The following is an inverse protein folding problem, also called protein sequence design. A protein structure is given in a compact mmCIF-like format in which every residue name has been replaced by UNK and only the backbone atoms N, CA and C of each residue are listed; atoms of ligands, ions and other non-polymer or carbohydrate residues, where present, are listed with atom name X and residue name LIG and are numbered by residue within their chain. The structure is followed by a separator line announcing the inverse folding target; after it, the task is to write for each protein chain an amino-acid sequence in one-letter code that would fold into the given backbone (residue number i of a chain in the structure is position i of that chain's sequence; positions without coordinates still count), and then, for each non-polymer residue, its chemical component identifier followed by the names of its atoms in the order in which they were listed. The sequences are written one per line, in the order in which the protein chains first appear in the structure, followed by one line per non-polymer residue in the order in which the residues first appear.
data_IF_944957102207
#
_entry.id   IF_944957102207
#
_cell.length_a   1.000
_cell.length_b   1.000
_cell.length_c   1.000
_cell.angle_alpha   90.00
_cell.angle_beta   90.00
_cell.angle_gamma   90.00
#
_symmetry.space_group_name_H-M   'P 1'
#
loop_
_entity.id
_entity.type
_entity.pdbx_description
1 polymer ?
#
# COMPACT_ATOMS: atom_id res chain seq x y z
N UNK A 1 -12.86 -16.37 -12.74
CA UNK A 1 -14.02 -15.70 -13.01
C UNK A 1 -14.94 -15.33 -12.44
N UNK A 2 -16.21 -14.96 -12.95
CA UNK A 2 -17.17 -13.79 -12.03
C UNK A 2 -18.46 -14.68 -12.55
N UNK A 3 -18.93 -14.95 -11.74
CA UNK A 3 -20.85 -15.19 -12.41
C UNK A 3 -22.06 -14.82 -11.22
N UNK A 4 -22.90 -13.65 -11.60
CA UNK A 4 -24.04 -13.47 -11.25
C UNK A 4 -25.39 -14.46 -11.75
N UNK A 5 -25.98 -14.70 -10.40
CA UNK A 5 -27.20 -15.59 -10.58
C UNK A 5 -28.38 -14.55 -10.21
N UNK A 6 -29.62 -15.23 -10.74
CA UNK A 6 -30.81 -13.92 -10.56
C UNK A 6 -31.22 -14.48 -9.01
N UNK A 7 -30.88 -15.37 -7.60
CA UNK A 7 -31.23 -15.19 -6.89
C UNK A 7 -30.11 -14.80 -5.74
N UNK A 8 -29.58 -13.26 -6.50
CA UNK A 8 -28.55 -12.09 -5.17
C UNK A 8 -27.35 -13.27 -5.48
N UNK A 9 -26.94 -13.88 -5.96
CA UNK A 9 -25.47 -14.48 -5.38
C UNK A 9 -24.56 -13.97 -6.47
N UNK A 10 -23.11 -13.15 -6.23
CA UNK A 10 -22.35 -13.40 -6.97
C UNK A 10 -21.13 -13.50 -6.95
N UNK A 11 -20.33 -14.40 -7.66
CA UNK A 11 -19.18 -15.37 -7.11
C UNK A 11 -17.79 -14.87 -8.08
N UNK A 12 -17.12 -14.75 -7.39
CA UNK A 12 -15.13 -14.61 -8.10
C UNK A 12 -15.06 -15.70 -7.65
N UNK A 13 -13.85 -16.21 -8.77
CA UNK A 13 -12.99 -17.55 -8.41
C UNK A 13 -11.80 -17.13 -8.92
N UNK A 14 -10.57 -17.59 -8.12
CA UNK A 14 -9.04 -17.24 -9.31
C UNK A 14 -8.80 -18.86 -8.81
N UNK A 15 -7.97 -19.06 -9.61
CA UNK A 15 -6.67 -20.09 -9.82
C UNK A 15 -5.31 -19.49 -9.75
N UNK A 16 -4.88 -19.73 -9.45
CA UNK A 16 -3.44 -19.42 -9.87
C UNK A 16 -2.36 -20.25 -9.80
N UNK A 17 -1.50 -20.47 -10.72
CA UNK A 17 -0.31 -21.98 -10.67
C UNK A 17 0.73 -21.15 -10.90
N UNK A 18 2.11 -21.39 -9.78
CA UNK A 18 3.32 -21.02 -10.16
C UNK A 18 4.32 -21.57 -11.04
N UNK A 19 4.43 -20.97 -12.05
CA UNK A 19 5.34 -21.86 -12.97
C UNK A 19 6.81 -22.17 -12.55
N UNK A 20 6.97 -21.29 -11.46
CA UNK A 20 8.35 -21.31 -10.61
C UNK A 20 8.36 -21.02 -8.90
N UNK A 21 8.84 -21.44 -8.40
CA UNK A 21 8.67 -21.13 -6.76
C UNK A 21 8.35 -19.07 -6.58
N UNK A 22 7.50 -18.86 -6.03
CA UNK A 22 7.10 -17.21 -5.95
C UNK A 22 7.05 -16.77 -4.78
N UNK A 23 8.19 -16.38 -4.82
CA UNK A 23 8.04 -15.44 -3.09
C UNK A 23 7.08 -14.22 -2.96
N UNK A 24 6.18 -14.27 -2.17
CA UNK A 24 5.21 -13.32 -2.30
C UNK A 24 4.79 -12.94 -0.80
N UNK A 25 4.75 -11.50 -0.54
CA UNK A 25 4.05 -10.99 0.71
C UNK A 25 2.35 -11.04 1.18
N UNK A 26 1.97 -11.25 -0.39
CA UNK A 26 0.31 -11.61 -0.43
C UNK A 26 -0.69 -12.33 -2.01
N UNK A 27 -0.98 -13.21 -1.89
CA UNK A 27 -1.26 -13.40 -3.60
C UNK A 27 -2.90 -13.79 -2.77
N UNK A 28 -3.82 -13.05 -3.00
CA UNK A 28 -5.40 -13.38 -3.36
C UNK A 28 -5.83 -12.02 -3.21
N UNK A 29 -7.16 -12.43 -3.03
CA UNK A 29 -8.45 -11.20 -3.05
C UNK A 29 -8.44 -10.72 -1.58
N UNK A 30 -8.84 -9.30 -2.23
CA UNK A 30 -8.71 -7.77 -1.37
C UNK A 30 -10.04 -7.81 -1.69
N UNK A 31 -10.93 -7.60 -0.75
CA UNK A 31 -12.42 -6.95 -0.40
C UNK A 31 -12.16 -5.46 0.06
N UNK A 32 -13.29 -4.96 -0.41
CA UNK A 32 -12.96 -3.16 -0.23
C UNK A 32 -14.32 -2.85 0.26
N UNK A 33 -14.59 -3.10 1.88
CA UNK A 33 -16.32 -2.17 1.89
C UNK A 33 -16.13 -0.86 2.46
N UNK A 34 -17.18 -0.12 1.85
CA UNK A 34 -17.25 1.33 1.58
C UNK A 34 -17.29 1.91 3.37
N UNK A 35 -16.36 3.33 3.45
CA UNK A 35 -16.61 3.63 5.06
C UNK A 35 -18.27 4.45 5.39
N UNK A 36 -18.75 4.92 3.76
CA UNK A 36 -20.01 5.41 3.74
C UNK A 36 -20.96 4.24 4.55
N UNK A 37 -21.80 4.64 4.83
CA UNK A 37 -22.80 4.35 5.97
C UNK A 37 -22.37 2.86 6.81
N UNK A 38 -21.10 2.16 6.60
CA UNK A 38 -20.89 0.92 7.48
C UNK A 38 -20.20 1.10 8.98
N UNK A 39 -19.10 2.66 8.47
CA UNK A 39 -18.68 3.00 9.68
C UNK A 39 -19.85 2.93 11.39
N UNK A 40 -19.01 1.98 12.33
CA UNK A 40 -20.06 1.67 13.20
C UNK A 40 -21.61 0.94 13.10
N UNK A 41 -21.70 1.00 12.44
CA UNK A 41 -22.79 -0.14 11.44
C UNK A 41 -22.16 -1.59 12.42
N UNK A 42 -23.64 -2.03 12.26
CA UNK A 42 -23.70 -3.56 12.77
C UNK A 42 -23.24 -4.46 12.24
N UNK A 43 -22.78 -5.63 12.41
CA UNK A 43 -22.09 -6.70 11.56
C UNK A 43 -22.12 -7.95 12.06
N UNK A 44 -22.28 -9.09 11.38
CA UNK A 44 -22.15 -10.31 11.82
C UNK A 44 -20.64 -10.99 11.33
N UNK A 45 -19.56 -11.37 12.02
CA UNK A 45 -19.01 -12.18 11.60
C UNK A 45 -18.73 -13.39 11.93
N UNK A 46 -18.35 -14.22 10.59
CA UNK A 46 -18.59 -15.81 10.88
C UNK A 46 -17.13 -16.15 10.49
N UNK A 47 -16.45 -17.19 11.69
CA UNK A 47 -14.86 -17.10 11.84
C UNK A 47 -14.73 -18.38 11.16
N UNK A 48 -13.63 -18.51 10.46
CA UNK A 48 -13.10 -19.73 10.20
C UNK A 48 -13.39 -21.08 10.63
N UNK A 49 -13.28 -21.40 12.34
CA UNK A 49 -14.27 -22.25 13.13
C UNK A 49 -15.44 -21.96 13.50
N UNK A 50 -16.32 -21.63 12.07
CA UNK A 50 -17.40 -21.82 12.23
C UNK A 50 -18.00 -20.77 13.58
N UNK A 51 -17.49 -20.27 14.46
CA UNK A 51 -18.21 -19.33 15.51
C UNK A 51 -18.70 -18.46 14.92
N UNK A 52 -19.77 -17.61 15.26
CA UNK A 52 -20.29 -16.15 14.72
C UNK A 52 -20.78 -15.53 15.60
N UNK A 53 -19.85 -14.09 15.64
CA UNK A 53 -19.94 -12.25 16.61
C UNK A 53 -20.65 -11.80 16.01
N UNK A 54 -21.81 -11.16 16.59
CA UNK A 54 -22.47 -10.08 16.42
C UNK A 54 -21.82 -8.63 16.73
N UNK A 55 -21.22 -8.27 16.21
CA UNK A 55 -20.18 -6.65 16.26
C UNK A 55 -20.64 -5.34 16.08
N UNK A 56 -20.04 -5.30 15.69
CA UNK A 56 -20.14 -3.48 14.70
C UNK A 56 -18.67 -2.94 14.13
N UNK A 57 -18.61 -2.60 12.80
CA UNK A 57 -17.60 -1.68 12.17
C UNK A 57 -16.75 -0.54 13.07
N UNK A 58 -15.64 -0.33 13.18
CA UNK A 58 -14.97 0.87 14.07
C UNK A 58 -15.58 2.04 13.76
N UNK A 59 -16.07 2.44 14.34
CA UNK A 59 -16.48 4.11 14.55
C UNK A 59 -15.66 5.28 13.85
N UNK A 60 -14.61 4.57 14.93
CA UNK A 60 -13.26 5.17 14.61
C UNK A 60 -12.25 4.70 13.83
N UNK A 61 -10.96 5.31 13.90
CA UNK A 61 -9.73 4.67 13.46
C UNK A 61 -9.33 3.29 13.89
N UNK A 62 -9.16 2.22 13.50
CA UNK A 62 -8.74 1.09 14.59
C UNK A 62 -7.63 0.75 13.73
N UNK A 63 -6.41 1.32 14.27
CA UNK A 63 -4.79 0.47 14.28
C UNK A 63 -4.49 -0.48 13.81
N UNK A 64 -5.32 -1.37 14.31
CA UNK A 64 -5.30 -2.84 14.17
C UNK A 64 -5.91 -3.94 13.08
N UNK A 65 -6.14 -4.77 13.57
CA UNK A 65 -7.24 -5.72 12.59
C UNK A 65 -8.14 -5.70 13.50
N UNK A 66 -8.98 -4.96 12.96
CA UNK A 66 -10.50 -5.23 13.44
C UNK A 66 -11.18 -6.42 13.76
N UNK A 67 -11.03 -7.74 12.97
CA UNK A 67 -11.54 -8.58 12.82
C UNK A 67 -10.83 -9.48 12.01
N UNK A 68 -10.40 -10.78 13.05
CA UNK A 68 -9.69 -11.90 12.25
C UNK A 68 -10.20 -13.23 11.85
N UNK A 69 -9.93 -14.17 11.60
CA UNK A 69 -10.32 -15.30 11.14
C UNK A 69 -11.31 -15.27 10.16
N UNK A 70 -11.74 -14.18 9.62
CA UNK A 70 -13.00 -13.86 8.96
C UNK A 70 -13.16 -15.84 7.88
N UNK A 71 -14.08 -15.80 7.62
CA UNK A 71 -14.71 -16.73 6.83
C UNK A 71 -15.86 -15.93 5.86
N UNK A 72 -17.02 -15.29 6.94
CA UNK A 72 -17.83 -14.52 6.12
C UNK A 72 -18.19 -12.81 7.06
N UNK A 73 -18.53 -12.26 6.51
CA UNK A 73 -19.05 -10.72 7.49
C UNK A 73 -20.48 -10.15 6.27
N UNK A 74 -21.24 -10.49 7.02
CA UNK A 74 -22.63 -9.64 6.53
C UNK A 74 -23.10 -8.12 7.49
N UNK A 75 -22.98 -7.81 6.62
CA UNK A 75 -23.87 -6.37 6.85
C UNK A 75 -24.92 -5.85 6.13
N UNK A 76 -26.03 -4.64 6.78
CA UNK A 76 -26.42 -4.32 6.14
C UNK A 76 -26.45 -3.13 5.14
N UNK A 77 -27.53 -3.37 4.33
CA UNK A 77 -26.62 -2.28 2.86
C UNK A 77 -27.62 -1.12 2.66
N UNK A 78 -29.05 -1.54 2.89
CA UNK A 78 -30.08 -0.69 3.27
C UNK A 78 -30.95 -1.66 4.17
N UNK A 79 -32.22 -0.76 4.34
CA UNK A 79 -33.50 -1.38 5.43
C UNK A 79 -33.14 -2.40 4.84
N UNK A 80 -34.13 -3.17 5.13
CA UNK A 80 -34.85 -4.90 4.62
C UNK A 80 -33.43 -5.75 3.44
N UNK A 81 -32.46 -5.21 3.10
CA UNK A 81 -31.58 -5.52 2.53
C UNK A 81 -29.89 -6.00 2.78
N UNK A 82 -29.40 -7.26 3.24
CA UNK A 82 -28.28 -7.92 3.37
C UNK A 82 -27.31 -8.20 2.40
N UNK A 83 -26.24 -7.74 2.28
CA UNK A 83 -25.49 -8.21 1.88
C UNK A 83 -24.09 -9.27 2.85
N UNK A 84 -23.87 -10.54 2.68
CA UNK A 84 -22.95 -11.34 3.17
C UNK A 84 -22.20 -11.65 1.92
N UNK A 85 -20.86 -11.64 2.52
CA UNK A 85 -19.62 -11.45 1.74
C UNK A 85 -18.41 -13.03 2.27
N UNK A 86 -18.66 -14.19 1.89
CA UNK A 86 -18.01 -15.46 2.00
C UNK A 86 -16.79 -15.42 1.31
N UNK A 87 -15.85 -15.59 2.17
CA UNK A 87 -14.54 -15.88 1.66
C UNK A 87 -13.74 -17.21 1.70
N UNK A 88 -12.99 -17.96 0.69
CA UNK A 88 -13.09 -19.13 0.73
C UNK A 88 -11.54 -19.60 0.11
N UNK A 89 -10.74 -20.29 0.49
CA UNK A 89 -9.06 -20.82 -0.15
C UNK A 89 -8.44 -20.49 0.60
N UNK A 90 -8.61 -19.71 1.67
CA UNK A 90 -7.31 -19.18 2.45
C UNK A 90 -8.42 -18.35 3.85
N UNK A 91 -7.23 -17.78 4.99
CA UNK A 91 -8.25 -17.44 6.14
C UNK A 91 -7.81 -15.89 6.04
N UNK A 92 -8.86 -15.16 5.77
CA UNK A 92 -9.26 -13.68 6.19
C UNK A 92 -9.11 -12.85 6.87
N UNK A 93 -8.63 -11.63 7.15
CA UNK A 93 -8.72 -10.89 8.19
C UNK A 93 -8.96 -9.57 8.10
N UNK A 94 -9.30 -8.25 8.58
CA UNK A 94 -9.59 -6.86 8.37
C UNK A 94 -8.75 -5.82 8.74
N UNK A 95 -8.34 -4.90 7.95
CA UNK A 95 -8.04 -3.78 8.35
C UNK A 95 -8.60 -2.49 8.22
N UNK A 96 -8.66 -1.45 8.89
CA UNK A 96 -9.30 -0.41 8.87
C UNK A 96 -8.58 0.46 7.94
N UNK A 97 -8.30 0.68 6.59
CA UNK A 97 -7.73 1.55 5.60
C UNK A 97 -7.72 3.09 5.78
N UNK A 98 -8.38 3.28 6.93
CA UNK A 98 -8.12 4.97 7.36
C UNK A 98 -7.34 5.52 7.93
N UNK A 99 -6.21 4.01 8.89
CA UNK A 99 -4.94 4.44 8.37
C UNK A 99 -4.09 4.58 7.79
N UNK A 100 -4.03 4.82 6.16
CA UNK A 100 -3.24 4.59 5.11
C UNK A 100 -4.08 5.74 4.40
N UNK A 101 -4.86 6.26 4.79
CA UNK A 101 -5.64 7.55 4.40
C UNK A 101 -6.70 7.26 3.23
N UNK A 102 -6.88 5.82 3.26
CA UNK A 102 -8.02 5.08 2.24
C UNK A 102 -9.58 5.22 3.11
N UNK A 103 -10.78 5.31 1.83
CA UNK A 103 -12.02 5.44 1.93
C UNK A 103 -12.70 4.17 2.00
N UNK A 104 -12.25 2.97 2.94
CA UNK A 104 -12.39 1.64 3.03
C UNK A 104 -12.12 0.86 4.46
N UNK A 105 -12.87 -0.43 4.53
CA UNK A 105 -12.47 -1.47 5.51
C UNK A 105 -12.23 -2.48 4.39
N UNK A 106 -10.86 -3.17 4.94
CA UNK A 106 -10.08 -3.52 3.73
C UNK A 106 -10.10 -5.19 4.58
N UNK A 107 -10.74 -6.13 4.26
CA UNK A 107 -10.67 -7.73 4.39
C UNK A 107 -9.52 -8.38 3.19
N UNK A 108 -8.54 -9.07 3.67
CA UNK A 108 -7.50 -9.51 3.14
C UNK A 108 -6.99 -10.86 3.64
N UNK A 109 -6.63 -11.37 2.74
CA UNK A 109 -5.69 -12.38 2.62
C UNK A 109 -4.29 -12.64 2.57
N UNK A 110 -3.07 -13.31 3.51
CA UNK A 110 -3.46 -14.23 4.86
C UNK A 110 -2.77 -13.21 6.17
N UNK A 111 -3.19 -13.97 7.21
CA UNK A 111 -3.11 -13.57 8.24
C UNK A 111 -1.68 -12.63 8.54
N UNK A 112 -1.79 -11.58 9.21
CA UNK A 112 -1.03 -10.81 9.68
C UNK A 112 0.52 -11.35 10.68
N UNK A 113 -0.20 -12.44 11.34
CA UNK A 113 0.77 -13.31 12.18
C UNK A 113 1.90 -14.14 11.54
N UNK A 114 1.21 -14.36 10.49
CA UNK A 114 1.74 -15.67 9.58
C UNK A 114 3.28 -15.01 9.36
N UNK A 115 4.36 -16.01 8.91
CA UNK A 115 5.95 -15.32 8.26
C UNK A 115 5.48 -15.00 7.15
N UNK A 116 6.35 -13.61 6.87
CA UNK A 116 6.51 -13.38 5.31
C UNK A 116 8.08 -12.63 5.05
N UNK A 117 8.10 -12.78 3.67
CA UNK A 117 7.59 -13.03 2.83
C UNK A 117 7.22 -14.79 2.62
N UNK A 118 6.49 -14.92 1.94
CA UNK A 118 6.43 -16.84 1.77
C UNK A 118 6.69 -17.05 0.57
N UNK A 119 6.76 -18.72 0.34
CA UNK A 119 6.97 -19.18 -1.07
C UNK A 119 5.54 -19.63 -1.61
N UNK A 120 4.61 -19.74 -2.88
CA UNK A 120 4.06 -20.48 -3.62
C UNK A 120 5.01 -21.35 -4.51
N UNK A 121 4.77 -22.70 -3.82
CA UNK A 121 5.46 -23.54 -4.69
C UNK A 121 5.18 -23.71 -6.17
N UNK A 122 6.23 -23.81 -7.09
CA UNK A 122 6.14 -24.26 -8.39
C UNK A 122 4.78 -25.33 -8.46
N UNK A 123 4.07 -25.60 -9.37
CA UNK A 123 3.14 -26.46 -9.89
C UNK A 123 2.12 -26.52 -8.76
N UNK A 124 1.89 -26.57 -7.73
CA UNK A 124 0.77 -26.00 -6.61
C UNK A 124 -0.02 -25.29 -6.96
N UNK A 125 -1.44 -25.53 -7.26
CA UNK A 125 -2.22 -24.14 -7.57
C UNK A 125 -2.77 -24.21 -6.46
N UNK A 126 -3.25 -22.52 -6.14
CA UNK A 126 -4.00 -21.82 -5.44
C UNK A 126 -5.16 -21.20 -5.84
N UNK A 127 -5.89 -21.97 -4.56
CA UNK A 127 -7.72 -21.67 -5.59
C UNK A 127 -8.34 -20.68 -4.43
N UNK A 128 -8.95 -19.44 -4.98
CA UNK A 128 -9.65 -18.80 -3.91
C UNK A 128 -10.99 -18.38 -4.16
N UNK A 129 -12.19 -18.47 -3.52
CA UNK A 129 -13.71 -17.91 -4.48
C UNK A 129 -14.15 -17.19 -2.93
N UNK A 130 -14.53 -15.89 -3.07
CA UNK A 130 -15.85 -14.53 -2.81
C UNK A 130 -16.82 -14.84 -3.47
N UNK A 131 -18.07 -15.33 -2.68
CA UNK A 131 -19.12 -15.37 -2.77
C UNK A 131 -19.80 -14.08 -1.79
N UNK A 132 -20.45 -13.48 -2.86
CA UNK A 132 -21.47 -12.00 -2.16
C UNK A 132 -22.69 -12.53 -2.45
N UNK A 133 -23.52 -12.68 -1.27
CA UNK A 133 -24.95 -12.84 -1.63
C UNK A 133 -25.67 -11.90 -1.01
N UNK A 134 -26.55 -11.04 -1.74
CA UNK A 134 -27.53 -9.87 -1.23
C UNK A 134 -29.25 -11.11 -1.37
N UNK A 135 -29.40 -10.45 0.05
CA UNK A 135 -30.59 -11.21 0.58
C UNK A 135 -31.95 -10.22 0.86
N UNK A 136 -33.09 -10.04 0.69
CA UNK A 136 -33.82 -9.13 1.41
C UNK A 136 -35.07 -9.01 0.09
N UNK A 137 -36.42 -8.92 0.54
CA UNK A 137 -37.59 -8.59 0.09
C UNK A 137 -37.45 -6.74 -0.11
N UNK A 138 -36.22 -6.17 -0.74
CA UNK A 138 -36.19 -4.67 -1.11
C UNK A 138 -36.37 -4.99 -2.59
N UNK A 139 -38.38 -4.47 -2.72
CA UNK A 139 -38.93 -4.16 -3.56
C UNK A 139 -38.80 -2.42 -3.93
N UNK A 140 -37.50 -1.95 -3.71
CA UNK A 140 -36.75 -0.89 -4.84
C UNK A 140 -37.13 -1.66 -5.96
N UNK A 141 -37.74 -0.42 -6.68
CA UNK A 141 -37.66 -0.78 -8.16
C UNK A 141 -36.24 -0.59 -8.77
N UNK A 142 -35.57 -1.87 -9.45
CA UNK A 142 -34.10 -1.20 -10.09
C UNK A 142 -34.56 0.12 -10.50
N UNK A 143 -33.84 1.33 -9.77
CA UNK A 143 -33.95 2.51 -10.96
C UNK A 143 -32.36 2.02 -11.83
N UNK A 144 -32.83 1.60 -12.72
CA UNK A 144 -32.06 2.54 -14.02
C UNK A 144 -32.73 3.52 -14.21
N UNK A 145 -31.58 4.48 -13.35
CA UNK A 145 -31.48 5.88 -13.57
C UNK A 145 -30.87 5.34 -14.80
N UNK A 146 -31.16 5.59 -16.19
CA UNK A 146 -30.01 5.51 -17.02
C UNK A 146 -29.44 6.84 -16.99
N UNK A 147 -28.35 5.89 -16.71
CA UNK A 147 -27.24 6.51 -15.73
C UNK A 147 -27.06 7.42 -17.20
N UNK A 148 -27.42 8.99 -17.66
CA UNK A 148 -26.59 9.45 -18.02
C UNK A 148 -25.20 9.82 -18.86
N UNK A 149 -24.16 9.37 -19.40
CA UNK A 149 -22.58 9.09 -19.21
C UNK A 149 -22.62 9.99 -18.52
N UNK A 150 -21.19 9.49 -17.66
CA UNK A 150 -20.50 10.44 -16.13
C UNK A 150 -19.94 11.63 -17.19
N UNK A 151 -20.17 12.73 -17.26
CA UNK A 151 -19.58 13.56 -18.16
C UNK A 151 -18.54 14.71 -17.00
N UNK A 152 -17.52 14.15 -17.20
CA UNK A 152 -16.06 14.41 -16.50
C UNK A 152 -15.54 16.40 -17.37
N UNK A 153 -15.86 16.74 -16.74
CA UNK A 153 -15.14 18.03 -17.32
C UNK A 153 -14.02 18.29 -15.96
N UNK A 154 -13.43 19.76 -16.76
CA UNK A 154 -12.02 20.26 -16.09
C UNK A 154 -12.93 21.41 -15.28
N UNK A 155 -13.01 21.45 -13.75
CA UNK A 155 -13.43 21.90 -12.88
C UNK A 155 -12.38 23.60 -13.15
N UNK A 156 -12.57 24.72 -12.56
CA UNK A 156 -12.22 25.32 -12.24
C UNK A 156 -10.51 24.93 -11.97
N UNK A 157 -9.18 25.35 -12.38
CA UNK A 157 -7.97 25.26 -11.30
C UNK A 157 -8.10 25.25 -9.64
N UNK A 158 -7.85 23.82 -9.57
CA UNK A 158 -7.66 24.16 -7.70
C UNK A 158 -6.10 24.71 -7.75
N UNK A 159 -5.79 24.38 -6.27
CA UNK A 159 -4.73 25.11 -5.88
C UNK A 159 -3.31 24.22 -6.46
N UNK A 160 -2.38 24.96 -6.18
CA UNK A 160 -1.18 24.35 -6.65
C UNK A 160 -0.78 22.83 -6.32
N UNK A 161 -0.71 21.45 -6.77
CA UNK A 161 -0.03 20.77 -6.22
C UNK A 161 0.75 20.46 -5.65
N UNK A 162 1.31 19.65 -4.80
CA UNK A 162 2.86 19.55 -4.22
C UNK A 162 3.62 19.80 -5.19
N UNK A 163 4.48 19.79 -5.08
CA UNK A 163 5.84 19.27 -5.82
C UNK A 163 6.09 17.65 -5.88
N UNK A 164 6.12 17.69 -7.00
CA UNK A 164 6.60 15.84 -7.22
C UNK A 164 7.94 15.79 -7.70
N UNK A 165 8.44 14.48 -6.94
CA UNK A 165 9.89 14.16 -6.57
C UNK A 165 10.28 12.87 -7.50
N UNK A 166 11.49 12.93 -8.03
CA UNK A 166 11.98 11.46 -8.37
C UNK A 166 12.90 11.08 -7.48
N UNK A 167 13.21 9.89 -7.00
CA UNK A 167 13.69 9.17 -5.87
C UNK A 167 15.12 8.37 -7.58
N UNK A 168 16.39 8.80 -6.62
CA UNK A 168 17.78 8.36 -7.63
C UNK A 168 18.65 7.33 -6.79
N UNK A 169 18.66 6.16 -6.95
CA UNK A 169 19.85 5.47 -6.45
C UNK A 169 20.91 5.87 -6.97
N UNK A 170 22.19 5.73 -6.65
CA UNK A 170 23.32 5.38 -7.24
C UNK A 170 23.65 4.81 -8.29
N UNK A 171 22.83 3.47 -8.51
CA UNK A 171 23.00 2.70 -9.78
C UNK A 171 22.18 3.07 -10.65
N UNK A 172 21.27 4.19 -10.52
CA UNK A 172 20.30 4.81 -11.58
C UNK A 172 20.64 5.77 -12.47
N UNK A 173 21.77 6.49 -11.74
CA UNK A 173 22.34 7.64 -12.00
C UNK A 173 22.84 7.83 -13.73
N UNK A 174 23.53 6.41 -13.96
CA UNK A 174 23.65 6.42 -15.20
C UNK A 174 22.26 6.28 -16.46
N UNK A 175 21.80 5.76 -15.97
CA UNK A 175 20.25 5.50 -16.35
C UNK A 175 19.81 6.83 -16.68
N UNK A 176 19.65 7.51 -15.81
CA UNK A 176 18.86 8.68 -15.73
C UNK A 176 19.58 9.81 -16.39
N UNK A 177 21.27 9.87 -16.79
CA UNK A 177 21.61 10.90 -17.06
C UNK A 177 21.55 10.31 -18.85
N UNK A 178 21.52 9.02 -19.62
CA UNK A 178 21.08 8.43 -20.26
C UNK A 178 19.73 8.62 -20.80
N UNK A 179 18.56 9.39 -20.14
CA UNK A 179 17.74 9.39 -20.60
C UNK A 179 16.94 11.00 -19.79
N UNK A 180 18.15 11.65 -19.91
CA UNK A 180 18.19 13.36 -19.55
C UNK A 180 16.48 14.14 -20.39
N UNK A 181 16.27 13.66 -21.48
CA UNK A 181 14.93 14.28 -21.91
C UNK A 181 13.91 13.67 -21.79
N UNK A 182 13.80 12.52 -21.21
CA UNK A 182 12.23 12.21 -20.37
C UNK A 182 12.19 12.71 -19.00
N UNK A 183 13.76 12.57 -17.97
CA UNK A 183 13.27 13.24 -17.36
C UNK A 183 13.13 14.70 -17.32
N UNK A 184 13.28 15.67 -18.10
CA UNK A 184 13.16 16.53 -18.83
C UNK A 184 11.77 16.97 -18.85
N UNK A 185 10.78 15.92 -20.01
CA UNK A 185 9.45 15.91 -20.14
C UNK A 185 8.64 15.81 -19.06
N UNK A 186 9.20 14.57 -18.00
CA UNK A 186 8.56 14.74 -16.61
C UNK A 186 8.36 15.78 -15.64
N UNK A 187 9.83 16.40 -15.89
CA UNK A 187 9.70 18.00 -15.17
C UNK A 187 9.32 18.00 -14.03
N UNK A 188 10.06 17.00 -13.09
CA UNK A 188 10.16 16.93 -11.49
C UNK A 188 10.62 18.04 -10.81
N UNK A 189 10.20 18.82 -9.97
CA UNK A 189 10.66 19.55 -9.01
C UNK A 189 12.02 19.59 -7.99
N UNK A 190 12.13 18.13 -7.85
CA UNK A 190 12.79 17.33 -6.63
C UNK A 190 13.57 16.28 -7.21
N UNK A 191 15.18 16.39 -7.25
CA UNK A 191 15.45 15.16 -7.36
C UNK A 191 15.87 14.40 -5.65
N UNK A 192 15.09 13.35 -5.34
CA UNK A 192 15.72 12.73 -4.15
C UNK A 192 16.65 11.68 -4.24
N UNK A 193 17.82 12.06 -3.63
CA UNK A 193 19.52 10.87 -3.98
C UNK A 193 19.38 10.51 -2.86
N UNK A 194 19.06 8.72 -2.84
CA UNK A 194 19.63 8.11 -1.86
C UNK A 194 20.56 7.87 -1.46
N UNK A 195 21.22 8.05 -0.14
CA UNK A 195 22.60 7.68 0.24
C UNK A 195 22.76 6.64 1.56
N UNK A 196 23.18 5.70 1.37
CA UNK A 196 23.17 4.73 2.75
C UNK A 196 24.54 3.97 2.19
N UNK A 197 25.54 4.38 3.16
CA UNK A 197 26.51 3.56 4.02
C UNK A 197 26.64 2.88 4.10
N UNK A 198 25.82 1.73 4.71
CA UNK A 198 25.63 0.16 5.00
C UNK A 198 25.47 -0.20 3.86
N UNK A 199 25.17 0.28 2.41
CA UNK A 199 24.92 -0.73 0.93
C UNK A 199 26.83 -0.15 0.20
N UNK A 200 27.37 0.40 0.53
CA UNK A 200 28.65 0.75 0.26
C UNK A 200 28.64 2.49 -0.47
N UNK A 201 27.83 3.22 0.05
CA UNK A 201 27.62 4.13 -0.78
C UNK A 201 28.31 5.07 -0.07
N UNK A 202 29.82 5.66 -1.16
CA UNK A 202 30.78 6.90 -0.86
C UNK A 202 30.25 7.83 -1.74
N UNK A 203 31.88 8.48 -1.63
CA UNK A 203 32.35 9.39 -1.97
C UNK A 203 31.87 9.88 -3.89
N UNK A 204 31.85 8.28 -4.33
CA UNK A 204 31.44 8.33 -5.77
C UNK A 204 29.81 8.01 -6.01
N UNK A 205 29.47 7.68 -5.58
CA UNK A 205 27.87 8.17 -5.48
C UNK A 205 27.58 9.37 -5.34
N UNK A 206 27.92 9.92 -4.22
CA UNK A 206 27.64 11.20 -4.16
C UNK A 206 27.93 12.33 -5.37
N UNK A 207 29.20 11.95 -6.34
CA UNK A 207 29.91 12.98 -7.26
C UNK A 207 28.87 12.03 -8.45
N UNK A 208 28.13 11.15 -8.44
CA UNK A 208 27.44 10.66 -9.36
C UNK A 208 25.93 11.73 -9.88
N UNK A 209 26.03 11.23 -8.23
CA UNK A 209 24.59 12.51 -7.54
C UNK A 209 24.56 14.28 -8.49
N UNK A 210 25.94 15.07 -7.90
CA UNK A 210 26.10 16.19 -8.41
C UNK A 210 26.69 15.95 -9.69
N UNK A 211 26.87 14.91 -10.46
CA UNK A 211 26.89 15.09 -12.24
C UNK A 211 25.06 15.17 -12.50
N UNK A 212 24.31 14.70 -11.95
CA UNK A 212 22.65 14.30 -12.40
C UNK A 212 23.05 15.81 -12.29
N UNK A 213 22.58 16.69 -10.74
CA UNK A 213 21.96 17.64 -10.36
C UNK A 213 22.37 18.51 -11.38
N UNK A 214 23.78 18.56 -11.95
CA UNK A 214 24.61 19.72 -12.38
C UNK A 214 23.58 19.88 -14.43
N UNK A 215 23.12 18.07 -14.62
CA UNK A 215 22.49 18.09 -15.72
C UNK A 215 21.08 18.21 -15.81
N UNK A 216 20.31 18.57 -14.96
CA UNK A 216 18.72 18.18 -14.42
C UNK A 216 18.96 19.32 -13.53
N UNK A 217 17.89 20.83 -13.85
CA UNK A 217 18.04 21.59 -12.71
C UNK A 217 16.45 21.31 -11.83
N UNK A 218 16.71 20.82 -10.60
CA UNK A 218 15.86 20.69 -9.72
C UNK A 218 16.23 20.96 -8.25
N UNK A 219 15.15 21.10 -7.86
CA UNK A 219 15.93 21.31 -6.05
C UNK A 219 16.35 19.66 -5.53
N UNK A 220 17.55 19.58 -5.19
CA UNK A 220 17.89 18.03 -4.75
C UNK A 220 17.70 18.33 -3.19
N UNK A 221 17.41 16.85 -3.09
CA UNK A 221 17.63 16.18 -1.24
C UNK A 221 18.48 15.20 -1.34
N UNK A 222 19.42 15.09 -0.38
CA UNK A 222 19.54 13.77 0.21
C UNK A 222 18.99 13.33 0.96
N UNK A 223 18.53 11.55 0.75
CA UNK A 223 17.96 11.06 1.83
C UNK A 223 18.85 10.59 2.16
N UNK A 224 19.19 10.73 3.32
CA UNK A 224 20.42 10.00 3.86
C UNK A 224 20.19 9.21 5.09
N UNK A 225 20.35 7.63 5.05
CA UNK A 225 20.53 6.86 5.74
C UNK A 225 21.66 6.77 6.70
N UNK A 226 21.43 7.08 7.90
CA UNK A 226 22.41 7.31 8.88
C UNK A 226 22.26 5.48 9.88
N UNK A 227 24.10 5.24 10.52
CA UNK A 227 24.16 3.87 10.75
C UNK A 227 23.22 4.01 12.39
N UNK A 228 23.76 4.93 12.87
CA UNK A 228 23.37 5.59 14.46
C UNK A 228 24.06 4.40 15.49
N UNK A 229 25.54 4.11 15.41
CA UNK A 229 26.07 2.89 15.83
C UNK A 229 27.01 3.38 16.74
N UNK A 230 27.03 5.22 16.67
CA UNK A 230 28.54 5.57 17.31
C UNK A 230 28.11 7.20 17.95
N UNK A 231 29.09 7.83 17.59
CA UNK A 231 28.95 9.19 17.54
C UNK A 231 28.37 10.03 16.26
N UNK A 232 27.29 10.46 16.48
CA UNK A 232 26.38 11.14 15.62
C UNK A 232 27.11 12.25 15.15
N UNK A 233 27.68 13.32 15.90
CA UNK A 233 28.19 14.18 15.16
C UNK A 233 29.09 13.99 14.36
N UNK A 234 30.24 12.80 15.27
CA UNK A 234 31.43 12.48 13.87
C UNK A 234 30.91 11.60 12.53
N UNK A 235 29.67 11.37 13.09
CA UNK A 235 28.57 10.41 11.54
C UNK A 235 28.57 11.26 10.79
N UNK A 236 27.53 12.29 11.13
CA UNK A 236 26.82 13.43 10.58
C UNK A 236 27.82 14.20 9.56
N UNK A 237 28.99 14.64 10.38
CA UNK A 237 30.42 15.85 10.02
C UNK A 237 30.96 14.93 8.76
N UNK A 238 30.76 13.37 8.74
CA UNK A 238 31.71 12.88 7.99
C UNK A 238 31.06 12.82 6.71
N UNK A 239 29.37 12.46 6.60
CA UNK A 239 28.63 12.71 5.58
C UNK A 239 28.70 13.73 4.94
N UNK A 240 28.62 15.24 6.08
CA UNK A 240 28.69 15.98 5.29
C UNK A 240 29.97 16.85 4.05
N UNK A 241 31.18 16.06 4.97
CA UNK A 241 32.28 16.20 4.26
C UNK A 241 32.36 15.38 2.70
N UNK A 242 32.16 14.62 2.66
CA UNK A 242 31.64 13.87 1.44
C UNK A 242 31.14 14.88 0.38
N UNK A 243 29.84 15.24 1.08
CA UNK A 243 29.03 15.66 0.13
C UNK A 243 30.06 17.24 -0.43
N UNK A 244 30.37 17.43 0.32
CA UNK A 244 31.64 19.12 0.51
C UNK A 244 32.60 18.70 -0.72
N UNK A 245 33.01 17.50 -0.49
CA UNK A 245 34.28 16.89 -1.60
C UNK A 245 33.96 16.29 -2.32
N UNK A 246 32.25 15.92 -2.90
CA UNK A 246 31.73 15.55 -4.08
C UNK A 246 31.04 16.83 -5.12
N UNK A 247 31.24 18.17 -4.39
CA UNK A 247 30.60 19.36 -4.74
C UNK A 247 28.99 19.33 -5.30
N UNK A 248 28.48 18.11 -4.46
CA UNK A 248 26.65 18.54 -4.49
C UNK A 248 25.86 19.38 -3.50
N UNK A 249 25.41 20.28 -4.54
CA UNK A 249 24.86 21.20 -3.57
C UNK A 249 22.99 20.46 -3.49
N UNK A 250 22.38 20.67 -2.13
CA UNK A 250 21.44 20.15 -1.31
C UNK A 250 20.83 21.29 -1.09
N UNK A 251 19.74 21.42 -1.63
CA UNK A 251 18.49 22.00 -1.29
C UNK A 251 17.68 21.95 0.16
N UNK A 252 17.68 20.19 0.85
CA UNK A 252 17.23 19.78 1.54
C UNK A 252 18.20 18.56 2.15
N UNK A 253 17.82 18.12 3.42
CA UNK A 253 18.50 17.00 3.38
C UNK A 253 17.03 16.08 4.21
N UNK A 254 17.10 15.16 4.36
CA UNK A 254 16.17 13.87 5.01
C UNK A 254 16.74 12.89 5.21
N UNK A 255 17.25 12.45 7.05
CA UNK A 255 18.13 11.85 7.89
C UNK A 255 17.15 10.73 8.47
N UNK A 256 17.50 9.33 8.27
CA UNK A 256 17.02 8.49 8.65
C UNK A 256 17.73 7.43 9.07
N UNK A 257 17.38 7.06 10.64
CA UNK A 257 18.29 6.20 11.20
C UNK A 257 18.12 4.46 10.40
N UNK A 258 19.64 3.78 10.11
CA UNK A 258 19.14 2.59 9.37
C UNK A 258 18.33 1.34 10.52
N UNK A 259 17.93 1.71 11.62
CA UNK A 259 17.32 0.42 11.95
C UNK A 259 15.72 0.99 11.64
N UNK A 260 15.59 2.16 11.89
CA UNK A 260 13.97 2.18 11.52
C UNK A 260 13.24 1.85 9.96
N UNK A 261 14.57 1.09 9.16
CA UNK A 261 13.88 0.55 7.79
C UNK A 261 13.59 -0.65 8.19
N UNK A 262 13.88 -1.31 9.50
CA UNK A 262 13.25 -2.55 9.80
C UNK A 262 11.83 -1.68 10.26
N UNK A 263 10.25 -2.46 9.61
CA UNK A 263 9.19 -2.44 10.01
C UNK A 263 8.99 -2.71 11.23
N UNK A 264 8.76 -1.91 12.35
CA UNK A 264 8.69 -2.01 13.72
C UNK A 264 6.47 -1.71 13.46
N UNK A 265 6.08 -3.01 13.28
CA UNK A 265 4.45 -2.94 13.81
C UNK A 265 4.06 -2.51 14.96
N UNK A 266 2.96 -1.59 15.36
CA UNK A 266 2.61 -1.41 17.11
C UNK A 266 2.99 -2.29 17.91
N UNK A 267 3.20 -2.16 19.18
CA UNK A 267 3.60 -3.30 19.82
C UNK A 267 4.56 -4.40 19.87
N UNK A 268 5.66 -3.63 18.76
CA UNK A 268 6.48 -4.90 19.05
C UNK A 268 7.34 -4.27 19.35
N UNK A 269 8.91 -4.71 19.96
CA UNK A 269 10.34 -4.17 20.49
C UNK A 269 10.51 -3.52 19.38
N UNK A 270 10.98 -1.90 19.76
CA UNK A 270 11.69 -0.83 18.98
C UNK A 270 12.75 -1.58 18.86
N UNK A 271 14.01 -1.57 17.93
CA UNK A 271 15.44 -1.72 17.55
C UNK A 271 15.89 -0.85 18.05
N UNK A 272 16.98 -1.66 19.09
CA UNK A 272 18.07 -0.84 19.59
C UNK A 272 18.98 0.01 18.88
#
# INVERSE_FOLDING_TARGET
TIKGSADGRLVFEVSALPESDFETNRCGFCILHPIADLAGSPVKVEHTDGSVEATKLPELIDPWQPFKDIRAITHQVRPGVTAECRMEGDTFEMEDQRNWSDASYKTYVRPLALPWPYVLPAGQTLRQTISLRIAGEGKAPAAAVASEPVRVELGEAGPTLPDVGVVIYPEDVETALANLSTLTTLGPQQLLFHYDPTRGHGLDALRAFARLANAHAAATTLECVVVCAGDLDAEMSGVADLVRQAGLKLSAIAVSPSVDRQSTPPGSTWPD
#
